data_IF_554834293926
#
_entry.id   IF_554834293926
#
_cell.length_a   1.000
_cell.length_b   1.000
_cell.length_c   1.000
_cell.angle_alpha   90.00
_cell.angle_beta   90.00
_cell.angle_gamma   90.00
#
_symmetry.space_group_name_H-M   'P 1'
#
loop_
_entity.id
_entity.type
_entity.pdbx_description
1 polymer ?
#
# COMPACT_ATOMS: atom_id res chain seq x y z
N UNK A 1 -6.91 24.29 17.58
CA UNK A 1 -5.53 25.42 16.51
C UNK A 1 -4.22 24.86 17.04
N UNK A 2 -3.74 23.90 16.72
CA UNK A 2 -2.44 23.78 16.81
C UNK A 2 -1.64 24.27 15.47
N UNK A 3 -0.71 25.98 15.81
CA UNK A 3 0.18 25.97 15.14
C UNK A 3 0.86 25.36 14.79
N UNK A 4 1.42 24.42 13.54
CA UNK A 4 2.14 24.12 13.19
C UNK A 4 3.41 25.52 12.84
N UNK A 5 4.53 24.97 13.59
CA UNK A 5 6.04 25.53 13.57
C UNK A 5 6.55 25.36 12.24
N UNK A 6 5.84 26.14 11.06
CA UNK A 6 6.95 26.33 9.90
C UNK A 6 8.13 27.00 10.38
N UNK A 7 9.21 26.26 10.18
CA UNK A 7 10.37 26.85 10.12
C UNK A 7 10.78 27.41 8.60
N UNK A 8 11.11 28.47 8.72
CA UNK A 8 11.78 29.11 7.72
C UNK A 8 12.60 28.70 7.35
N UNK A 9 12.76 28.42 5.73
CA UNK A 9 13.28 27.86 5.25
C UNK A 9 14.46 28.92 4.51
N UNK A 10 15.90 28.73 4.62
CA UNK A 10 16.71 29.82 4.46
C UNK A 10 16.85 30.22 2.18
N UNK A 11 16.29 31.31 2.29
CA UNK A 11 16.99 32.03 0.43
C UNK A 11 15.82 31.66 -0.10
N UNK A 12 14.57 32.10 -0.41
CA UNK A 12 13.88 32.34 -1.24
C UNK A 12 13.91 33.31 -2.17
N UNK A 13 14.40 33.18 -3.71
CA UNK A 13 15.04 34.56 -4.54
C UNK A 13 13.32 35.42 -4.89
N UNK A 14 12.47 34.95 -4.15
CA UNK A 14 11.55 35.45 -4.88
C UNK A 14 10.55 35.13 -6.02
N UNK A 15 11.62 33.82 -6.63
CA UNK A 15 11.01 33.81 -7.66
C UNK A 15 9.62 32.91 -8.00
N UNK A 16 8.74 33.04 -8.66
CA UNK A 16 7.57 31.95 -9.50
C UNK A 16 8.03 30.71 -9.50
N UNK A 17 7.61 29.74 -8.71
CA UNK A 17 7.50 28.18 -8.73
C UNK A 17 6.77 27.48 -8.03
N UNK A 18 6.49 26.77 -8.85
CA UNK A 18 5.69 24.94 -8.68
C UNK A 18 6.44 24.13 -8.05
N UNK A 19 5.67 23.37 -6.96
CA UNK A 19 6.23 22.46 -6.22
C UNK A 19 6.74 21.22 -7.07
N UNK A 20 7.78 20.34 -6.88
CA UNK A 20 8.32 19.57 -8.37
C UNK A 20 7.53 18.54 -8.46
N UNK A 21 5.93 18.42 -7.69
CA UNK A 21 5.04 17.13 -8.13
C UNK A 21 4.18 18.13 -9.16
N UNK A 22 4.22 19.45 -9.40
CA UNK A 22 3.56 19.48 -10.64
C UNK A 22 4.77 20.21 -11.44
N UNK A 23 4.48 18.82 -12.45
CA UNK A 23 5.57 18.49 -13.56
C UNK A 23 4.99 18.52 -14.87
N UNK A 24 5.27 18.33 -16.15
CA UNK A 24 4.73 18.19 -17.32
C UNK A 24 4.36 16.30 -17.00
N UNK A 25 3.60 16.59 -18.02
CA UNK A 25 3.34 14.92 -17.67
C UNK A 25 1.90 14.08 -16.87
N UNK A 26 1.69 15.35 -15.85
CA UNK A 26 1.65 14.85 -14.69
C UNK A 26 -0.15 14.45 -14.31
N UNK A 27 -0.66 13.56 -13.62
CA UNK A 27 -2.03 13.17 -13.43
C UNK A 27 -2.78 13.94 -12.35
N UNK A 28 -3.30 14.74 -12.66
CA UNK A 28 -4.10 15.12 -11.75
C UNK A 28 -5.57 14.48 -11.56
N UNK A 29 -5.69 13.85 -9.91
CA UNK A 29 -7.33 13.26 -9.79
C UNK A 29 -8.56 13.86 -10.33
N UNK A 30 -9.12 12.96 -11.36
CA UNK A 30 -10.71 13.69 -11.50
C UNK A 30 -11.65 14.14 -10.49
N UNK A 31 -12.45 15.02 -11.24
CA UNK A 31 -13.38 15.33 -10.48
C UNK A 31 -13.41 15.67 -8.93
N UNK A 32 -12.43 16.21 -8.67
CA UNK A 32 -12.00 16.76 -7.74
C UNK A 32 -11.42 18.24 -7.36
N UNK A 33 -11.65 19.28 -6.16
CA UNK A 33 -10.83 19.82 -6.03
C UNK A 33 -9.13 20.13 -5.61
N UNK A 34 -8.45 19.92 -6.91
CA UNK A 34 -6.81 19.41 -6.74
C UNK A 34 -6.06 20.62 -6.14
N UNK A 35 -5.53 20.54 -4.98
CA UNK A 35 -4.84 21.38 -4.29
C UNK A 35 -3.50 21.99 -5.04
N UNK A 36 -3.10 22.99 -5.72
CA UNK A 36 -1.76 23.08 -6.63
C UNK A 36 -1.50 24.20 -5.89
N UNK A 37 0.41 24.57 -5.24
CA UNK A 37 1.09 25.37 -4.98
C UNK A 37 2.14 25.25 -5.09
N UNK A 38 2.69 26.50 -4.52
CA UNK A 38 4.25 26.96 -4.98
C UNK A 38 4.62 27.75 -4.40
N UNK A 39 5.51 28.83 -4.69
CA UNK A 39 6.68 30.07 -4.26
C UNK A 39 6.60 31.10 -5.00
N UNK A 40 6.18 32.42 -4.44
CA UNK A 40 6.68 33.69 -5.27
C UNK A 40 7.56 34.71 -4.22
N UNK A 41 7.19 35.76 -5.07
CA UNK A 41 7.70 36.93 -3.90
C UNK A 41 6.53 37.27 -2.77
N UNK A 42 6.82 36.91 -1.49
CA UNK A 42 5.99 37.46 -0.59
C UNK A 42 5.05 38.49 -0.53
N UNK A 43 3.73 38.12 -1.03
CA UNK A 43 2.76 39.49 -0.98
C UNK A 43 2.27 39.19 -2.75
N UNK A 44 2.97 38.85 -3.27
CA UNK A 44 2.98 38.98 -4.76
C UNK A 44 1.60 38.17 -4.63
N UNK A 45 0.67 38.21 -6.24
CA UNK A 45 -0.36 38.01 -6.55
C UNK A 45 -0.14 36.63 -7.48
N UNK A 46 -0.69 35.42 -7.58
CA UNK A 46 -0.20 34.08 -8.41
C UNK A 46 -1.67 33.84 -8.92
N UNK A 47 -1.80 33.55 -9.95
CA UNK A 47 -3.09 33.13 -10.74
C UNK A 47 -2.52 31.87 -11.31
N UNK A 48 -3.64 30.94 -11.42
CA UNK A 48 -3.43 29.67 -12.27
C UNK A 48 -4.87 29.39 -13.18
N UNK A 49 -4.27 28.92 -14.51
CA UNK A 49 -4.93 28.98 -15.50
C UNK A 49 -5.24 27.84 -16.05
N UNK A 50 -6.01 26.86 -16.74
CA UNK A 50 -6.00 25.54 -16.86
C UNK A 50 -6.93 25.60 -18.31
N UNK A 51 -6.66 24.60 -19.33
CA UNK A 51 -7.16 24.64 -20.08
C UNK A 51 -8.58 24.20 -20.92
N UNK A 52 -9.15 23.35 -19.55
CA UNK A 52 -10.28 22.89 -19.26
C UNK A 52 -11.31 23.90 -18.43
N UNK A 53 -10.93 25.01 -18.46
CA UNK A 53 -11.76 25.98 -17.74
C UNK A 53 -11.58 27.43 -17.83
N UNK A 54 -12.31 27.96 -18.06
CA UNK A 54 -12.43 29.51 -18.67
C UNK A 54 -12.02 30.55 -17.94
N UNK A 55 -12.26 30.12 -16.16
CA UNK A 55 -11.75 30.65 -14.84
C UNK A 55 -10.48 29.88 -14.56
N UNK A 56 -9.79 31.31 -14.23
CA UNK A 56 -8.48 31.49 -13.53
C UNK A 56 -8.97 31.27 -12.08
N UNK A 57 -7.76 30.69 -11.38
CA UNK A 57 -7.62 31.00 -9.47
C UNK A 57 -6.66 31.43 -9.23
N UNK A 58 -7.01 32.12 -8.42
CA UNK A 58 -5.63 32.41 -7.46
C UNK A 58 -5.44 33.05 -6.54
N UNK A 59 -4.10 33.17 -5.65
CA UNK A 59 -4.08 33.69 -4.21
C UNK A 59 -3.08 34.72 -3.91
N UNK A 60 -2.40 35.07 -2.92
CA UNK A 60 -1.75 36.01 -2.62
C UNK A 60 -0.50 34.89 -1.98
N UNK A 61 1.44 35.01 -1.80
CA UNK A 61 1.67 33.97 -1.86
C UNK A 61 1.78 35.30 0.15
N UNK A 62 2.30 33.60 1.21
CA UNK A 62 1.70 34.23 2.49
C UNK A 62 3.77 35.17 2.72
N UNK A 63 4.07 35.71 3.95
CA UNK A 63 5.32 35.99 3.93
C UNK A 63 6.16 35.10 4.18
N UNK A 64 6.04 33.58 4.01
CA UNK A 64 6.98 33.17 3.95
C UNK A 64 7.03 32.80 2.10
N UNK A 65 6.56 33.44 1.22
CA UNK A 65 6.10 33.59 0.07
C UNK A 65 5.44 32.16 -0.52
N UNK A 66 4.77 31.46 0.16
CA UNK A 66 4.22 30.13 0.25
C UNK A 66 2.82 30.73 -0.55
N UNK A 67 2.29 29.67 -1.77
CA UNK A 67 0.78 30.19 -2.32
C UNK A 67 0.37 28.53 -2.64
N UNK A 68 -0.93 29.00 -2.29
CA UNK A 68 -2.16 27.46 -2.45
C UNK A 68 -3.39 28.38 -3.00
N UNK A 69 -3.60 27.29 -4.11
CA UNK A 69 -5.08 26.92 -4.64
C UNK A 69 -5.69 26.20 -4.94
N UNK A 70 -6.70 26.29 -5.16
CA UNK A 70 -7.66 24.78 -5.42
C UNK A 70 -8.05 24.93 -7.02
N UNK A 71 -7.99 23.89 -7.59
CA UNK A 71 -8.33 23.86 -9.25
C UNK A 71 -8.96 22.71 -9.44
N UNK A 72 -10.35 22.76 -9.74
CA UNK A 72 -11.02 21.95 -10.20
C UNK A 72 -10.93 21.12 -11.13
N UNK A 73 -11.07 19.62 -11.49
CA UNK A 73 -10.97 19.16 -12.31
C UNK A 73 -11.75 18.14 -12.91
N UNK A 74 -11.80 17.85 -14.16
CA UNK A 74 -12.83 17.61 -14.64
C UNK A 74 -12.66 15.97 -14.93
N UNK A 75 -14.07 15.31 -15.23
CA UNK A 75 -13.96 14.01 -15.94
C UNK A 75 -12.18 13.26 -16.41
N UNK A 76 -12.28 12.24 -16.48
CA UNK A 76 -11.08 11.74 -17.09
C UNK A 76 -11.04 12.10 -18.46
N UNK A 77 -9.51 12.41 -19.13
CA UNK A 77 -9.24 13.01 -20.25
C UNK A 77 -7.96 13.61 -20.39
N UNK A 78 -7.81 14.30 -21.45
CA UNK A 78 -6.63 15.01 -21.48
C UNK A 78 -5.88 14.89 -22.86
N UNK A 79 -4.71 15.33 -23.35
CA UNK A 79 -3.86 15.93 -22.87
C UNK A 79 -4.77 17.67 -22.91
N UNK A 80 -3.94 18.42 -20.97
CA UNK A 80 -4.63 20.03 -20.71
C UNK A 80 -2.77 20.57 -20.61
N UNK A 81 -2.72 21.20 -20.73
CA UNK A 81 -2.29 22.29 -20.22
C UNK A 81 -2.52 23.44 -19.11
N UNK A 82 -1.83 23.63 -17.91
CA UNK A 82 -1.81 24.73 -17.03
C UNK A 82 -0.71 25.80 -17.02
N UNK A 83 -1.43 26.75 -16.92
CA UNK A 83 -0.24 28.22 -16.85
C UNK A 83 -0.79 28.63 -15.38
N UNK A 84 0.90 29.16 -15.09
CA UNK A 84 0.85 30.05 -13.37
C UNK A 84 1.37 31.07 -13.83
N UNK A 85 0.93 32.27 -13.56
CA UNK A 85 1.81 33.29 -13.95
C UNK A 85 1.51 34.54 -11.92
N UNK A 86 2.34 34.91 -12.06
CA UNK A 86 3.15 36.18 -11.29
C UNK A 86 3.43 37.03 -11.66
N UNK A 87 3.05 38.36 -11.78
CA UNK A 87 3.56 39.43 -12.53
C UNK A 87 3.80 39.39 -13.91
N UNK A 88 5.38 39.65 -14.17
CA UNK A 88 5.34 39.21 -15.31
C UNK A 88 6.39 37.58 -15.78
N UNK A 89 6.39 37.10 -14.73
CA UNK A 89 6.41 35.69 -14.48
C UNK A 89 5.30 34.41 -15.00
N UNK A 90 5.98 34.04 -15.97
CA UNK A 90 5.21 32.56 -16.20
C UNK A 90 5.24 31.24 -16.60
N UNK A 91 5.46 30.39 -15.79
CA UNK A 91 5.00 29.05 -15.96
C UNK A 91 4.46 28.00 -16.35
N UNK A 92 4.62 27.27 -17.12
CA UNK A 92 3.74 26.33 -18.24
C UNK A 92 3.72 24.56 -17.79
N UNK A 93 2.99 23.90 -17.67
CA UNK A 93 2.77 22.62 -17.81
C UNK A 93 1.87 22.07 -18.62
N UNK A 94 2.67 21.40 -19.43
CA UNK A 94 2.12 20.44 -20.54
C UNK A 94 2.04 19.15 -20.37
N UNK A 95 0.64 18.20 -20.85
CA UNK A 95 0.51 16.93 -21.43
C UNK A 95 0.12 16.95 -19.95
N UNK A 96 -0.63 17.49 -19.49
CA UNK A 96 -1.61 17.00 -17.97
C UNK A 96 -3.06 16.13 -18.38
N UNK A 97 -2.93 15.07 -17.87
CA UNK A 97 -4.15 14.25 -17.58
C UNK A 97 -5.16 14.41 -16.74
N UNK A 98 -6.26 14.39 -17.04
CA UNK A 98 -7.16 14.39 -15.70
C UNK A 98 -7.80 12.66 -15.46
N UNK A 99 -7.20 11.91 -14.51
CA UNK A 99 -7.42 10.58 -13.94
C UNK A 99 -7.46 10.12 -12.63
N UNK A 100 -7.07 8.88 -12.35
CA UNK A 100 -6.87 8.58 -10.47
C UNK A 100 -5.57 8.27 -10.53
N UNK A 101 -5.76 8.93 -9.44
CA UNK A 101 -3.78 9.34 -8.76
C UNK A 101 -3.66 8.15 -7.53
N UNK A 102 -3.07 7.45 -7.29
CA UNK A 102 -2.62 6.70 -6.09
C UNK A 102 -1.37 6.60 -6.06
N UNK A 103 -1.23 6.58 -4.10
CA UNK A 103 0.25 7.27 -3.79
C UNK A 103 0.77 5.13 -3.35
N UNK A 104 1.86 4.75 -3.64
CA UNK A 104 2.06 3.55 -3.51
C UNK A 104 3.41 3.43 -2.52
N UNK A 105 2.94 3.07 -1.40
CA UNK A 105 4.15 3.67 -0.67
C UNK A 105 4.55 2.00 0.22
N UNK A 106 6.14 2.33 1.72
CA UNK A 106 5.85 0.66 1.88
C UNK A 106 7.80 0.69 1.34
N UNK A 107 8.10 -0.71 1.81
CA UNK A 107 9.76 -1.38 1.82
C UNK A 107 10.11 -1.87 0.51
N UNK A 108 11.05 -2.41 0.69
CA UNK A 108 11.28 -3.59 -0.35
C UNK A 108 10.26 -3.68 -1.42
N UNK A 109 9.44 -4.67 -0.90
CA UNK A 109 8.38 -5.37 -1.70
C UNK A 109 7.72 -4.41 -2.47
N UNK A 110 7.03 -3.14 -2.22
CA UNK A 110 6.44 -2.15 -2.67
C UNK A 110 7.96 -1.52 -3.97
N UNK A 111 8.76 -1.36 -3.49
CA UNK A 111 10.15 -0.91 -4.34
C UNK A 111 10.49 -1.40 -5.19
N UNK A 112 10.70 -2.75 -5.12
CA UNK A 112 11.29 -4.11 -6.13
C UNK A 112 10.28 -3.51 -7.57
N UNK A 113 11.54 -3.11 -8.23
CA UNK A 113 11.18 -2.79 -9.61
C UNK A 113 10.72 -4.21 -10.68
N UNK A 114 9.64 -3.92 -12.15
CA UNK A 114 9.63 -4.50 -12.74
C UNK A 114 10.56 -5.17 -13.26
N UNK A 115 11.75 -4.73 -13.47
CA UNK A 115 12.69 -5.26 -13.65
C UNK A 115 13.48 -6.32 -12.81
N UNK A 116 12.80 -6.44 -11.82
CA UNK A 116 13.29 -6.98 -10.56
C UNK A 116 14.61 -6.51 -9.64
N UNK A 117 15.17 -6.92 -8.63
CA UNK A 117 16.33 -6.83 -7.82
C UNK A 117 17.34 -7.83 -8.77
N UNK A 118 18.64 -7.49 -8.44
CA UNK A 118 19.90 -8.38 -8.50
C UNK A 118 19.67 -9.54 -8.24
N UNK A 119 19.59 -11.08 -8.73
CA UNK A 119 19.66 -12.15 -8.38
C UNK A 119 18.03 -12.31 -8.33
N UNK A 120 16.81 -11.38 -7.85
CA UNK A 120 15.38 -11.69 -8.05
C UNK A 120 14.44 -11.07 -9.09
N UNK A 121 14.23 -12.08 -9.47
CA UNK A 121 13.57 -12.00 -10.56
C UNK A 121 11.83 -11.32 -10.26
N UNK A 122 10.98 -11.02 -10.88
CA UNK A 122 9.38 -10.63 -11.05
C UNK A 122 8.53 -11.53 -11.99
N UNK A 123 8.05 -12.22 -11.74
CA UNK A 123 7.45 -12.85 -12.72
C UNK A 123 6.05 -12.01 -14.09
N UNK A 124 6.07 -12.10 -14.69
CA UNK A 124 5.81 -11.01 -15.96
C UNK A 124 6.45 -9.88 -16.76
N UNK A 125 7.77 -9.44 -16.03
CA UNK A 125 8.33 -8.69 -16.33
C UNK A 125 8.15 -8.41 -17.82
N UNK A 126 8.51 -9.59 -18.77
CA UNK A 126 8.71 -9.29 -19.91
C UNK A 126 7.64 -9.15 -20.81
N UNK A 127 6.49 -9.47 -20.51
CA UNK A 127 5.33 -9.05 -20.78
C UNK A 127 4.93 -7.77 -20.72
N UNK A 128 4.92 -7.31 -19.52
CA UNK A 128 5.19 -5.97 -18.67
C UNK A 128 5.47 -4.88 -19.72
N UNK A 129 6.42 -5.33 -20.01
CA UNK A 129 7.34 -4.23 -20.40
C UNK A 129 7.28 -4.44 -22.07
N UNK A 130 6.96 -5.59 -22.39
CA UNK A 130 6.16 -5.16 -24.06
C UNK A 130 5.24 -5.31 -24.33
N UNK A 131 4.29 -4.52 -23.45
CA UNK A 131 2.68 -3.71 -23.16
C UNK A 131 3.09 -2.50 -22.97
N UNK A 132 4.34 -1.92 -22.20
CA UNK A 132 4.46 -0.56 -21.50
C UNK A 132 4.73 0.52 -22.76
N UNK A 133 4.91 0.22 -23.81
CA UNK A 133 4.66 1.27 -24.69
C UNK A 133 3.28 2.00 -25.38
N UNK A 134 2.55 0.30 -25.40
CA UNK A 134 1.21 1.01 -25.12
C UNK A 134 0.13 1.78 -24.28
N UNK A 135 0.79 1.68 -23.32
CA UNK A 135 0.28 2.01 -21.35
C UNK A 135 1.07 3.06 -21.64
N UNK A 136 1.85 3.76 -22.40
CA UNK A 136 2.51 5.14 -22.08
C UNK A 136 1.82 6.22 -21.94
N UNK A 137 0.88 6.64 -22.91
CA UNK A 137 -0.26 7.40 -23.04
C UNK A 137 -1.49 7.33 -21.89
N UNK A 138 -1.54 6.47 -20.78
CA UNK A 138 -2.71 5.95 -19.70
C UNK A 138 -2.39 5.83 -18.27
N UNK A 139 -0.74 5.97 -18.49
CA UNK A 139 -0.11 5.51 -17.11
C UNK A 139 0.83 6.97 -16.95
N UNK A 140 1.27 7.07 -15.97
CA UNK A 140 2.12 8.56 -15.67
C UNK A 140 2.66 7.62 -14.50
N UNK A 141 3.98 7.96 -14.14
CA UNK A 141 4.37 8.04 -13.09
C UNK A 141 5.54 8.78 -12.30
N UNK A 142 4.99 9.09 -11.13
CA UNK A 142 6.15 10.40 -10.59
C UNK A 142 6.44 9.13 -9.20
N UNK A 143 8.00 8.86 -9.60
CA UNK A 143 8.72 8.51 -8.94
C UNK A 143 9.64 9.10 -7.30
N UNK A 144 9.28 9.45 -6.51
CA UNK A 144 9.65 10.19 -5.45
C UNK A 144 11.84 9.99 -5.50
N UNK A 145 12.00 10.78 -5.35
CA UNK A 145 13.54 10.68 -5.55
C UNK A 145 14.24 12.00 -4.33
N UNK A 146 14.13 11.39 -3.48
CA UNK A 146 14.95 12.25 -2.19
C UNK A 146 15.34 11.02 -1.23
N UNK A 147 16.07 11.67 -0.28
CA UNK A 147 16.57 10.99 1.04
C UNK A 147 16.02 10.89 1.52
N UNK A 148 16.59 10.19 3.07
CA UNK A 148 15.66 10.15 4.25
C UNK A 148 16.34 11.40 5.10
N UNK A 149 15.86 12.05 5.67
CA UNK A 149 16.32 13.17 7.11
C UNK A 149 15.28 13.93 7.58
N UNK A 150 15.95 13.92 9.12
CA UNK A 150 15.46 14.13 10.09
C UNK A 150 14.83 15.89 10.05
N UNK A 151 15.10 16.49 8.68
CA UNK A 151 14.67 18.03 8.79
C UNK A 151 13.70 17.65 7.67
N UNK A 152 12.54 18.59 8.37
CA UNK A 152 11.17 18.32 6.80
C UNK A 152 11.49 19.23 5.63
N UNK A 153 11.17 18.70 4.76
CA UNK A 153 11.09 19.17 3.48
C UNK A 153 10.27 19.84 2.84
N UNK A 154 9.94 20.86 2.03
CA UNK A 154 8.83 21.47 1.52
C UNK A 154 8.81 20.51 0.12
N UNK A 155 9.40 20.42 -0.68
CA UNK A 155 9.70 19.67 -1.44
C UNK A 155 10.61 19.09 -2.28
N UNK A 156 10.41 18.28 -3.37
CA UNK A 156 11.09 17.08 -3.97
C UNK A 156 11.62 17.54 -5.48
N UNK A 157 13.01 16.87 -5.52
CA UNK A 157 13.58 17.21 -6.82
C UNK A 157 13.08 15.99 -7.74
N UNK A 158 11.53 15.83 -8.64
CA UNK A 158 11.28 14.77 -9.28
C UNK A 158 10.09 14.99 -10.37
N UNK A 159 9.71 14.16 -11.16
CA UNK A 159 9.38 14.90 -12.63
C UNK A 159 7.87 13.75 -12.77
N UNK A 160 6.84 13.89 -13.26
CA UNK A 160 5.91 12.98 -13.68
C UNK A 160 6.60 12.52 -15.66
N UNK A 161 6.70 11.12 -15.36
CA UNK A 161 6.89 10.75 -16.90
C UNK A 161 6.17 9.59 -17.27
N UNK A 162 5.98 9.58 -18.64
CA UNK A 162 5.28 7.99 -19.23
C UNK A 162 5.69 6.99 -18.86
N UNK A 163 4.80 5.84 -19.16
CA UNK A 163 5.25 4.74 -18.19
C UNK A 163 5.76 3.65 -19.60
N UNK A 164 6.96 4.14 -19.84
CA UNK A 164 7.48 3.20 -21.15
C UNK A 164 8.57 2.91 -21.26
N UNK A 165 9.02 2.33 -22.04
CA UNK A 165 11.20 1.73 -21.73
C UNK A 165 11.56 1.71 -20.61
N UNK A 166 12.35 2.69 -20.13
CA UNK A 166 13.23 2.17 -19.02
C UNK A 166 12.25 2.42 -17.72
N UNK A 167 11.62 3.90 -18.07
CA UNK A 167 10.61 4.24 -16.28
C UNK A 167 9.92 3.19 -16.17
N UNK A 168 9.17 2.22 -17.03
CA UNK A 168 8.65 1.03 -16.41
C UNK A 168 9.76 0.41 -15.91
N UNK A 169 10.36 -0.29 -16.77
CA UNK A 169 11.48 -1.08 -15.82
C UNK A 169 11.75 -1.04 -14.62
N UNK A 170 12.15 0.50 -14.02
CA UNK A 170 12.54 0.98 -13.18
C UNK A 170 11.56 1.39 -12.22
N UNK A 171 10.37 0.92 -12.71
CA UNK A 171 9.12 1.67 -11.13
C UNK A 171 8.56 0.14 -10.75
N UNK A 172 7.99 0.58 -9.51
CA UNK A 172 7.52 -0.71 -8.38
C UNK A 172 7.02 -1.50 -9.06
N UNK A 173 7.11 -2.88 -9.35
CA UNK A 173 6.60 -3.55 -9.90
C UNK A 173 4.64 -3.97 -9.73
N UNK A 174 4.18 -3.78 -8.00
CA UNK A 174 3.51 -3.49 -7.66
C UNK A 174 2.37 -2.46 -7.90
N UNK A 175 2.88 -1.23 -7.88
CA UNK A 175 2.70 -0.18 -8.31
C UNK A 175 2.18 -0.15 -10.13
N UNK A 176 3.11 -0.73 -11.03
CA UNK A 176 2.94 -0.73 -12.22
C UNK A 176 1.75 -1.75 -12.75
N UNK A 177 1.91 -2.73 -12.22
CA UNK A 177 0.91 -3.79 -12.77
C UNK A 177 -0.81 -3.02 -12.22
N UNK A 178 -0.54 -2.79 -10.76
CA UNK A 178 -1.66 -1.86 -10.52
C UNK A 178 -2.31 -1.14 -11.58
N UNK A 179 -1.45 -0.03 -12.31
CA UNK A 179 -2.08 0.89 -12.33
C UNK A 179 -2.37 0.14 -14.01
N UNK A 180 -1.85 -0.47 -14.53
CA UNK A 180 -2.12 -1.34 -15.72
C UNK A 180 -3.48 -1.77 -15.71
N UNK A 181 -3.93 -2.79 -14.49
CA UNK A 181 -4.98 -3.30 -14.05
C UNK A 181 -6.31 -2.54 -14.04
N UNK A 182 -5.90 -1.42 -13.20
CA UNK A 182 -6.51 -0.36 -13.28
C UNK A 182 -7.16 0.69 -13.94
N UNK A 183 -6.11 0.95 -15.07
CA UNK A 183 -6.65 2.06 -16.37
C UNK A 183 -7.68 1.04 -17.56
N UNK A 184 -7.11 0.12 -17.27
CA UNK A 184 -7.89 -1.25 -18.54
C UNK A 184 -9.51 -1.81 -17.72
N UNK A 185 -9.40 -1.68 -16.33
CA UNK A 185 -10.71 -1.96 -15.86
C UNK A 185 -12.18 -0.79 -15.75
N UNK A 186 -11.02 0.66 -15.64
CA UNK A 186 -11.63 1.78 -15.45
C UNK A 186 -12.15 2.74 -17.08
N UNK A 187 -10.79 2.32 -17.84
CA UNK A 187 -10.71 2.92 -19.08
C UNK A 187 -10.16 4.42 -19.37
N UNK A 188 -9.67 4.78 -17.77
CA UNK A 188 -9.29 6.23 -17.76
C UNK A 188 -7.62 6.52 -17.35
N UNK A 189 -6.81 7.70 -17.16
CA UNK A 189 -5.85 7.41 -17.06
C UNK A 189 -5.49 6.78 -15.54
N UNK A 190 -4.27 6.74 -15.49
CA UNK A 190 -3.59 6.35 -14.00
C UNK A 190 -2.46 6.71 -13.22
N UNK A 191 -2.84 7.48 -12.67
CA UNK A 191 -0.96 8.11 -12.23
C UNK A 191 -0.84 7.26 -10.78
N UNK A 192 0.38 7.18 -10.92
CA UNK A 192 1.16 6.73 -9.56
C UNK A 192 2.18 7.48 -9.45
N UNK A 193 2.19 7.53 -7.82
CA UNK A 193 3.16 8.43 -6.91
C UNK A 193 4.14 7.11 -6.06
N UNK A 194 4.84 6.98 -6.63
CA UNK A 194 5.81 5.76 -6.31
C UNK A 194 7.15 6.46 -5.27
N UNK A 195 6.53 5.87 -3.61
CA UNK A 195 7.39 6.51 -2.71
C UNK A 195 8.23 5.10 -2.15
N UNK A 196 8.78 4.67 -1.88
CA UNK A 196 9.01 3.41 -1.31
C UNK A 196 10.40 3.12 -1.10
N UNK A 197 10.98 2.93 0.38
CA UNK A 197 12.21 2.67 0.72
C UNK A 197 12.63 1.38 1.46
N UNK A 198 13.58 0.45 0.80
CA UNK A 198 13.75 -0.85 1.04
C UNK A 198 14.23 -0.67 2.62
N UNK A 199 13.73 -2.01 3.44
CA UNK A 199 14.22 -2.18 4.69
C UNK A 199 13.59 -0.92 5.55
N UNK A 200 12.76 -0.40 5.26
CA UNK A 200 12.14 1.31 6.34
C UNK A 200 11.27 0.21 7.49
N UNK A 201 11.36 1.12 8.43
CA UNK A 201 10.07 0.86 9.41
C UNK A 201 8.88 1.48 9.16
N UNK A 202 7.66 0.80 9.65
CA UNK A 202 6.79 1.69 9.87
C UNK A 202 6.58 3.19 10.35
N UNK A 203 7.47 3.70 11.47
CA UNK A 203 7.89 4.67 12.00
C UNK A 203 8.47 5.78 11.21
N UNK A 204 9.46 5.34 10.62
CA UNK A 204 10.13 6.59 9.65
C UNK A 204 9.33 7.00 8.52
N UNK A 205 7.63 6.34 8.70
CA UNK A 205 6.73 7.29 7.33
C UNK A 205 5.96 8.20 8.70
N UNK A 206 6.15 8.31 9.77
CA UNK A 206 5.05 8.57 10.31
C UNK A 206 5.92 10.00 10.99
N UNK A 207 5.40 11.25 11.67
CA UNK A 207 5.92 12.57 12.29
C UNK A 207 6.34 11.88 13.94
N UNK A 208 6.83 12.48 14.34
CA UNK A 208 7.48 11.87 15.85
C UNK A 208 6.68 12.32 16.76
N UNK A 209 5.61 13.09 16.52
CA UNK A 209 4.26 13.53 17.36
C UNK A 209 3.32 12.21 17.53
N UNK A 210 3.19 11.87 16.43
CA UNK A 210 1.84 11.15 15.68
C UNK A 210 2.47 9.59 16.90
N UNK A 211 3.48 9.27 16.97
CA UNK A 211 4.63 7.99 17.24
C UNK A 211 4.28 8.15 18.92
N UNK A 212 4.68 10.01 19.18
CA UNK A 212 4.54 10.13 20.65
C UNK A 212 2.48 10.13 21.06
N UNK A 213 2.10 10.40 20.14
CA UNK A 213 0.21 9.91 20.52
C UNK A 213 0.01 8.59 20.75
N UNK A 214 0.80 7.84 20.36
CA UNK A 214 0.38 6.08 20.83
C UNK A 214 1.20 5.88 22.32
N UNK A 215 1.14 6.85 23.25
CA UNK A 215 1.78 6.51 24.56
C UNK A 215 0.26 6.27 25.03
N UNK A 216 0.18 5.24 26.17
CA UNK A 216 -1.00 4.78 26.87
C UNK A 216 -1.96 3.71 25.74
N UNK A 217 -1.65 3.81 24.28
CA UNK A 217 -2.35 3.20 23.98
C UNK A 217 -1.19 1.60 23.36
N UNK A 218 -0.20 2.13 23.09
CA UNK A 218 0.78 1.01 23.37
C UNK A 218 1.77 0.62 24.58
N UNK A 219 2.33 -0.36 24.81
CA UNK A 219 2.85 -0.84 25.68
C UNK A 219 3.97 -0.03 25.72
N UNK A 220 4.56 0.89 26.72
CA UNK A 220 5.59 1.64 26.71
C UNK A 220 7.23 1.06 26.68
N UNK A 221 7.43 -0.48 26.57
CA UNK A 221 8.49 -1.54 26.15
C UNK A 221 7.89 -1.50 24.37
N UNK A 222 6.88 -1.36 24.47
CA UNK A 222 6.59 -1.61 22.65
C UNK A 222 7.26 -0.28 22.07
N UNK A 223 6.73 0.49 22.39
CA UNK A 223 6.96 2.27 21.88
C UNK A 223 8.25 2.75 21.89
N UNK A 224 8.82 2.08 22.77
CA UNK A 224 10.62 2.24 23.12
C UNK A 224 11.76 1.53 21.97
N UNK A 225 10.74 0.21 21.55
CA UNK A 225 11.35 -0.24 20.46
C UNK A 225 10.83 0.03 19.00
N UNK A 226 9.83 0.78 18.87
CA UNK A 226 9.25 1.47 17.63
C UNK A 226 10.25 2.75 17.44
N UNK A 227 10.40 3.67 18.52
CA UNK A 227 11.07 4.69 18.53
C UNK A 227 12.65 3.86 18.49
N UNK A 228 13.40 3.02 18.91
CA UNK A 228 14.47 2.62 18.81
C UNK A 228 15.23 2.92 17.29
N UNK A 229 16.40 3.69 17.68
CA UNK A 229 16.86 3.22 16.43
C UNK A 229 18.06 1.66 16.13
N UNK A 230 18.07 1.53 15.64
CA UNK A 230 18.49 0.17 15.00
C UNK A 230 20.08 0.49 14.78
N UNK A 231 20.89 -0.13 16.05
CA UNK A 231 22.41 -0.24 15.71
C UNK A 231 23.19 1.60 15.35
N UNK A 232 23.05 2.00 15.56
CA UNK A 232 23.75 3.37 15.72
C UNK A 232 24.21 4.08 13.78
N UNK A 233 23.55 3.26 13.04
CA UNK A 233 23.66 3.22 11.63
C UNK A 233 22.35 3.83 11.18
N UNK A 234 23.01 5.12 10.16
CA UNK A 234 22.13 5.97 9.39
C UNK A 234 21.57 5.44 8.79
N UNK A 235 20.24 4.95 8.97
CA UNK A 235 19.40 4.02 7.79
C UNK A 235 18.14 4.47 7.62
N UNK A 236 17.37 3.86 7.44
CA UNK A 236 15.73 4.69 6.97
C UNK A 236 14.31 3.89 8.20
N UNK A 237 15.10 3.67 9.13
CA UNK A 237 14.36 2.92 10.25
C UNK A 237 14.11 4.54 11.40
N UNK A 238 15.05 4.89 11.03
CA UNK A 238 14.91 6.56 12.47
C UNK A 238 13.71 6.99 11.98
N UNK A 239 12.15 7.24 13.09
CA UNK A 239 11.45 7.69 13.09
C UNK A 239 11.21 9.17 12.32
N UNK A 240 10.25 9.65 11.66
CA UNK A 240 9.96 10.66 11.16
C UNK A 240 10.76 11.00 9.23
N UNK A 241 11.97 10.01 9.44
CA UNK A 241 12.88 10.64 8.30
C UNK A 241 12.59 10.48 7.24
N UNK A 242 11.73 9.13 6.73
CA UNK A 242 10.69 9.22 5.41
C UNK A 242 9.81 10.26 5.33
N UNK A 243 8.98 10.47 6.49
CA UNK A 243 8.06 11.34 6.50
C UNK A 243 8.77 13.12 5.93
N UNK A 244 9.65 13.28 6.77
CA UNK A 244 10.73 14.30 6.68
C UNK A 244 10.80 14.45 5.04
N UNK A 245 11.07 13.67 4.45
CA UNK A 245 12.22 13.67 2.97
C UNK A 245 11.39 13.78 2.11
N UNK A 246 10.33 12.47 2.06
CA UNK A 246 10.00 11.80 1.25
C UNK A 246 7.94 12.07 1.26
N UNK A 247 7.12 12.23 2.05
CA UNK A 247 5.98 12.33 2.40
C UNK A 247 5.67 13.35 2.59
N UNK A 248 6.12 14.09 3.32
CA UNK A 248 5.66 15.80 3.66
C UNK A 248 5.91 16.64 2.32
N UNK A 249 6.39 16.58 1.65
CA UNK A 249 6.91 17.11 0.20
C UNK A 249 5.83 16.77 -1.30
N UNK A 250 4.79 15.97 -0.93
CA UNK A 250 4.24 15.37 -1.87
C UNK A 250 3.02 15.45 -1.30
N UNK A 251 2.65 15.80 0.35
CA UNK A 251 1.24 16.11 0.79
C UNK A 251 0.44 16.50 0.09
N UNK A 252 -1.09 16.30 0.31
CA UNK A 252 -1.99 17.22 -0.09
C UNK A 252 -2.09 17.51 -1.77
N UNK A 253 -0.79 16.37 -2.49
CA UNK A 253 -1.60 16.24 -4.15
C UNK A 253 -2.44 14.98 -4.07
N UNK A 254 -3.50 15.36 -5.01
CA UNK A 254 -4.97 15.23 -4.41
C UNK A 254 -4.57 13.67 -5.13
N UNK A 255 -5.02 12.76 -4.86
CA UNK A 255 -5.08 11.25 -4.97
C UNK A 255 -5.97 10.40 -4.23
N UNK A 256 -6.50 9.49 -4.87
CA UNK A 256 -7.67 8.44 -4.73
C UNK A 256 -7.38 7.91 -3.46
N UNK A 257 -6.39 7.38 -3.23
CA UNK A 257 -6.37 6.28 -1.81
C UNK A 257 -4.45 5.74 -2.33
N UNK A 258 -4.36 5.18 -0.73
CA UNK A 258 -2.98 4.56 -0.78
C UNK A 258 -2.70 3.14 -1.46
N UNK A 259 -1.52 2.42 -1.75
CA UNK A 259 -1.24 1.20 -1.74
C UNK A 259 -0.24 1.23 -0.51
N UNK A 260 0.04 0.41 0.21
CA UNK A 260 0.78 -0.28 1.37
C UNK A 260 1.99 -1.39 1.50
N UNK A 261 2.95 -1.61 1.00
CA UNK A 261 3.59 -2.97 1.28
C UNK A 261 4.36 -3.15 2.22
N UNK A 262 4.50 -3.01 3.86
CA UNK A 262 5.26 -3.03 4.52
C UNK A 262 4.93 -3.77 5.73
N UNK A 263 6.38 -4.52 6.12
CA UNK A 263 6.00 -5.10 7.62
C UNK A 263 6.96 -6.10 7.81
N UNK A 264 7.43 -6.72 7.24
CA UNK A 264 8.99 -7.60 6.77
C UNK A 264 10.07 -6.93 8.31
N UNK A 265 10.34 -5.61 8.25
CA UNK A 265 10.93 -4.82 9.36
C UNK A 265 10.27 -4.27 10.78
N UNK A 266 9.36 -4.48 10.91
CA UNK A 266 8.35 -4.84 12.05
C UNK A 266 7.61 -6.22 12.36
N UNK A 267 7.90 -7.01 12.05
CA UNK A 267 7.39 -8.46 12.46
C UNK A 267 7.04 -8.70 13.66
N UNK A 268 7.93 -8.42 14.69
CA UNK A 268 7.92 -8.34 16.25
C UNK A 268 7.23 -6.94 16.89
N UNK A 269 6.54 -6.55 16.03
CA UNK A 269 5.78 -5.69 16.62
C UNK A 269 4.31 -6.09 16.59
N UNK A 270 3.97 -6.36 17.92
CA UNK A 270 2.64 -6.80 18.08
C UNK A 270 1.60 -6.40 18.30
N UNK A 271 1.91 -4.41 18.11
CA UNK A 271 1.22 -3.61 18.47
C UNK A 271 1.07 -2.52 16.83
N UNK A 272 1.30 -3.59 15.98
CA UNK A 272 1.46 -2.96 14.47
C UNK A 272 0.44 -2.49 14.03
N UNK A 273 -0.88 -2.99 14.29
CA UNK A 273 -1.99 -2.23 14.05
C UNK A 273 -2.55 -1.29 14.27
N UNK A 274 -2.17 -0.66 15.77
CA UNK A 274 -2.47 0.72 16.38
C UNK A 274 -1.25 1.62 15.66
N UNK A 275 -0.29 1.06 15.54
CA UNK A 275 0.41 1.89 14.65
C UNK A 275 0.35 2.60 13.15
N UNK A 276 -0.45 1.18 12.68
CA UNK A 276 -0.34 1.63 11.43
C UNK A 276 -1.75 2.38 10.93
N UNK A 277 -2.68 2.41 11.89
CA UNK A 277 -4.26 3.22 11.97
C UNK A 277 -3.96 4.58 12.38
N UNK A 278 -2.38 4.38 13.72
CA UNK A 278 -2.31 6.39 13.70
C UNK A 278 -1.19 6.95 12.25
N UNK A 279 -0.62 6.12 11.91
CA UNK A 279 -0.19 6.80 10.59
C UNK A 279 -1.12 7.16 9.07
N UNK A 280 -2.09 6.02 9.45
CA UNK A 280 -3.39 5.91 8.32
C UNK A 280 -4.03 7.32 8.78
N UNK A 281 -4.54 7.56 9.55
CA UNK A 281 -5.27 8.78 10.34
C UNK A 281 -4.65 10.14 10.11
N UNK A 282 -3.27 10.25 10.55
CA UNK A 282 -2.50 11.34 10.05
C UNK A 282 -1.96 11.46 8.69
N UNK A 283 -2.02 10.16 7.84
CA UNK A 283 -1.94 10.63 6.58
C UNK A 283 -2.98 11.51 5.94
N UNK A 284 -4.49 10.91 6.05
CA UNK A 284 -5.70 11.31 5.84
C UNK A 284 -5.56 12.75 6.08
N UNK A 285 -5.05 13.10 7.07
CA UNK A 285 -5.53 14.57 7.70
C UNK A 285 -4.63 15.46 7.11
N UNK A 286 -3.26 15.41 6.80
CA UNK A 286 -2.30 16.10 6.09
C UNK A 286 -2.73 15.72 4.50
N UNK A 287 -3.40 14.61 3.94
CA UNK A 287 -3.67 14.69 2.67
C UNK A 287 -4.85 16.24 2.58
N UNK A 288 -5.81 16.27 3.39
CA UNK A 288 -7.18 16.55 2.93
C UNK A 288 -7.51 16.04 1.70
N UNK A 289 -7.69 14.60 1.38
CA UNK A 289 -8.55 14.22 0.98
C UNK A 289 -9.85 13.52 1.31
N UNK A 290 -10.12 13.78 2.31
CA UNK A 290 -11.46 12.66 3.08
C UNK A 290 -10.75 11.86 3.53
N UNK A 291 -11.58 10.70 3.39
CA UNK A 291 -11.47 9.51 3.94
C UNK A 291 -10.85 8.36 2.95
N UNK A 292 -9.53 8.18 2.57
CA UNK A 292 -8.93 7.84 1.32
C UNK A 292 -8.79 6.45 1.78
N UNK A 293 -8.91 5.28 0.75
CA UNK A 293 -9.07 4.19 0.98
C UNK A 293 -7.37 3.86 1.40
N UNK A 294 -7.04 2.93 2.16
CA UNK A 294 -5.93 2.32 2.34
C UNK A 294 -5.99 0.66 2.07
N UNK A 295 -5.18 0.21 1.04
CA UNK A 295 -4.69 -1.10 1.00
C UNK A 295 -3.60 -1.16 1.14
N UNK A 296 -3.57 -2.53 1.98
CA UNK A 296 -2.35 -2.93 2.20
C UNK A 296 -2.20 -4.80 1.83
N UNK A 297 -0.91 -4.90 2.05
CA UNK A 297 -0.50 -6.61 1.63
C UNK A 297 -0.22 -6.88 2.92
N UNK A 298 -0.78 -8.35 3.06
CA UNK A 298 -0.15 -8.99 4.37
C UNK A 298 1.63 -9.37 4.27
N UNK A 299 1.78 -10.04 4.98
CA UNK A 299 3.31 -10.47 5.25
C UNK A 299 3.35 -11.66 4.29
N UNK A 300 4.41 -11.61 3.35
CA UNK A 300 4.12 -13.20 2.84
C UNK A 300 5.19 -14.63 2.72
N UNK A 301 4.62 -15.53 2.99
CA UNK A 301 6.08 -16.91 3.57
C UNK A 301 6.99 -16.73 3.36
N UNK A 302 7.97 -16.68 4.00
CA UNK A 302 9.38 -16.95 4.28
C UNK A 302 9.74 -17.62 5.72
N UNK A 303 11.10 -17.76 5.40
CA UNK A 303 11.83 -18.38 6.50
C UNK A 303 11.98 -17.76 8.13
N UNK A 304 12.10 -16.10 8.05
CA UNK A 304 12.39 -15.38 8.60
C UNK A 304 13.81 -16.24 9.78
N UNK A 305 14.61 -16.55 9.73
CA UNK A 305 15.58 -17.35 10.23
C UNK A 305 15.43 -19.29 10.63
N UNK A 306 13.95 -19.32 10.53
CA UNK A 306 13.57 -20.66 10.22
C UNK A 306 11.81 -21.07 10.60
N UNK A 307 11.76 -22.10 9.48
CA UNK A 307 10.84 -22.01 8.39
C UNK A 307 9.32 -22.72 9.61
N UNK A 308 9.83 -23.50 10.39
CA UNK A 308 8.70 -23.36 11.66
C UNK A 308 8.50 -22.52 12.54
N UNK A 309 9.28 -21.30 12.60
CA UNK A 309 8.82 -20.46 13.56
C UNK A 309 7.41 -19.61 13.65
N UNK A 310 7.03 -18.88 14.23
CA UNK A 310 5.72 -18.31 14.39
C UNK A 310 5.13 -16.67 14.50
N UNK A 311 6.27 -16.48 13.82
CA UNK A 311 6.48 -14.62 13.95
C UNK A 311 5.71 -13.68 12.84
N UNK A 312 5.69 -14.30 11.63
CA UNK A 312 4.84 -14.08 10.63
C UNK A 312 3.79 -14.79 10.32
N UNK A 313 2.97 -15.73 11.30
CA UNK A 313 1.61 -15.93 10.91
C UNK A 313 1.13 -14.79 12.26
N UNK A 314 1.48 -14.65 13.62
CA UNK A 314 1.16 -13.88 14.38
C UNK A 314 1.33 -12.15 14.26
N UNK A 315 2.44 -12.28 13.33
CA UNK A 315 2.31 -10.71 12.88
C UNK A 315 1.17 -10.42 11.82
N UNK A 316 0.79 -10.93 11.05
CA UNK A 316 -0.53 -11.36 10.30
C UNK A 316 -1.67 -11.47 10.52
N UNK A 317 -1.87 -11.77 12.13
CA UNK A 317 -3.24 -11.77 12.75
C UNK A 317 -3.17 -9.94 13.26
N UNK A 318 -1.80 -9.48 13.28
CA UNK A 318 -1.52 -8.53 13.82
C UNK A 318 -2.20 -7.09 12.81
N UNK A 319 -1.60 -7.33 11.37
CA UNK A 319 -1.84 -6.80 10.45
C UNK A 319 -3.31 -6.74 10.27
N UNK A 320 -4.01 -7.98 9.72
CA UNK A 320 -5.62 -8.12 9.80
C UNK A 320 -6.08 -7.45 10.84
N UNK A 321 -6.01 -7.32 12.04
CA UNK A 321 -6.53 -6.55 12.92
C UNK A 321 -6.89 -4.96 12.41
N UNK A 322 -5.71 -4.44 11.82
CA UNK A 322 -5.61 -2.78 11.34
C UNK A 322 -7.38 -2.83 10.85
N UNK A 323 -7.97 -4.21 9.69
CA UNK A 323 -9.32 -3.61 9.38
C UNK A 323 -10.09 -3.19 10.04
N UNK A 324 -10.27 -3.65 11.63
CA UNK A 324 -11.47 -3.21 11.75
C UNK A 324 -11.05 -1.71 12.53
N UNK A 325 -9.51 -1.04 12.85
CA UNK A 325 -9.17 0.02 13.38
C UNK A 325 -9.16 1.07 12.33
N UNK A 326 -9.02 0.49 11.08
CA UNK A 326 -8.58 1.78 9.82
C UNK A 326 -10.02 1.52 9.07
N UNK A 327 -10.41 2.68 9.28
CA UNK A 327 -12.10 2.40 8.13
C UNK A 327 -11.53 2.74 6.67
N UNK A 328 -12.52 2.30 5.62
CA UNK A 328 -12.10 2.18 4.47
C UNK A 328 -10.51 1.42 4.33
N UNK A 329 -10.34 0.27 5.18
CA UNK A 329 -8.69 -0.12 4.52
C UNK A 329 -9.49 -2.20 3.86
N UNK A 330 -8.54 -2.18 3.27
CA UNK A 330 -8.73 -3.49 2.79
C UNK A 330 -7.18 -4.41 2.55
N UNK A 331 -7.41 -5.39 2.51
CA UNK A 331 -5.87 -6.47 2.87
C UNK A 331 -5.60 -7.10 1.30
N UNK A 332 -4.62 -7.23 0.61
CA UNK A 332 -4.06 -8.54 -0.06
C UNK A 332 -3.54 -9.41 0.56
N UNK A 333 -3.92 -10.57 0.59
CA UNK A 333 -3.01 -11.99 0.82
C UNK A 333 -2.44 -12.41 0.09
N UNK A 334 -1.26 -12.73 0.27
CA UNK A 334 0.01 -13.60 0.02
C UNK A 334 0.33 -14.36 0.33
N UNK A 335 -0.89 -15.62 1.27
CA UNK A 335 -0.24 -16.68 1.63
C UNK A 335 0.40 -17.66 0.79
N UNK A 336 -0.04 -18.05 -0.53
CA UNK A 336 0.21 -18.80 -1.48
C UNK A 336 1.76 -18.44 -2.19
N UNK A 337 1.86 -16.59 -2.29
CA UNK A 337 3.08 -16.12 -3.05
C UNK A 337 4.57 -15.89 -2.20
N UNK A 338 4.64 -17.13 -1.31
CA UNK A 338 6.26 -16.78 -0.50
C UNK A 338 6.95 -17.60 -1.06
N UNK A 339 8.60 -17.64 -1.07
CA UNK A 339 9.65 -18.37 -1.42
C UNK A 339 9.93 -18.72 0.01
N UNK A 340 10.57 -20.14 0.34
CA UNK A 340 11.47 -19.95 1.70
C UNK A 340 12.47 -19.32 2.06
N UNK A 341 13.12 -19.56 1.05
CA UNK A 341 14.83 -18.63 0.62
C UNK A 341 14.55 -16.85 -0.06
N UNK A 342 13.56 -16.58 0.16
CA UNK A 342 13.55 -14.83 -0.57
C UNK A 342 12.55 -14.69 0.06
N UNK A 343 12.44 -12.99 0.88
CA UNK A 343 11.71 -12.63 1.35
C UNK A 343 11.14 -11.45 0.69
N UNK A 344 11.67 -11.68 -0.85
CA UNK A 344 10.51 -10.23 -2.39
C UNK A 344 10.09 -12.04 -2.45
N UNK A 345 8.74 -12.46 -3.04
CA UNK A 345 7.71 -12.99 -3.40
C UNK A 345 8.13 -12.80 -5.06
N UNK A 346 7.99 -13.14 -6.18
CA UNK A 346 8.38 -12.67 -7.54
C UNK A 346 6.77 -13.10 -8.28
N UNK A 347 5.86 -13.38 -7.74
CA UNK A 347 4.34 -12.66 -7.75
C UNK A 347 3.95 -11.08 -7.49
N UNK A 348 4.38 -10.41 -7.83
CA UNK A 348 4.21 -8.84 -7.94
C UNK A 348 2.56 -8.32 -8.92
N UNK A 349 2.58 -9.51 -9.51
CA UNK A 349 1.52 -9.25 -10.28
C UNK A 349 0.46 -9.62 -9.79
N UNK A 350 0.09 -10.60 -8.76
CA UNK A 350 -0.96 -11.36 -8.71
C UNK A 350 -1.55 -10.38 -7.30
N UNK A 351 -0.38 -9.75 -6.81
CA UNK A 351 -0.56 -8.73 -5.31
C UNK A 351 -1.31 -7.89 -6.03
N UNK A 352 -1.03 -7.11 -7.25
CA UNK A 352 -1.28 -6.15 -8.14
C UNK A 352 -2.86 -6.41 -8.41
N UNK A 353 -2.82 -7.53 -9.12
CA UNK A 353 -4.57 -8.10 -9.53
C UNK A 353 -4.91 -8.52 -8.14
N UNK A 354 -5.08 -8.87 -7.20
CA UNK A 354 -5.71 -8.23 -5.54
C UNK A 354 -6.17 -7.02 -5.61
N UNK A 355 -5.30 -5.60 -5.61
CA UNK A 355 -5.01 -4.82 -5.61
C UNK A 355 -6.26 -3.65 -6.13
N UNK A 356 -6.10 -4.20 -7.48
CA UNK A 356 -7.01 -3.22 -8.31
C UNK A 356 -8.59 -4.35 -8.77
N UNK A 357 -8.61 -5.33 -8.09
CA UNK A 357 -9.91 -6.05 -7.95
C UNK A 357 -10.62 -5.39 -6.54
N UNK A 358 -9.89 -5.40 -5.57
CA UNK A 358 -10.27 -4.72 -4.43
C UNK A 358 -10.66 -3.14 -4.63
N UNK A 359 -9.77 -2.25 -5.58
CA UNK A 359 -10.30 -0.59 -5.78
C UNK A 359 -11.31 -0.38 -6.99
N UNK A 360 -11.71 -2.05 -8.03
CA UNK A 360 -12.80 -1.86 -8.85
C UNK A 360 -14.12 -2.12 -7.93
N UNK A 361 -14.16 -2.79 -6.97
CA UNK A 361 -15.21 -3.43 -6.24
C UNK A 361 -15.49 -2.29 -4.87
N UNK A 362 -14.66 -1.84 -4.36
CA UNK A 362 -14.67 -1.25 -3.22
C UNK A 362 -14.50 0.04 -3.14
N UNK A 363 -14.02 0.75 -3.97
CA UNK A 363 -13.52 2.25 -4.50
C UNK A 363 -14.17 2.21 -5.57
N UNK A 364 -14.19 2.23 -6.51
CA UNK A 364 -14.92 2.33 -7.78
C UNK A 364 -16.51 2.15 -7.69
N UNK A 365 -17.01 1.24 -7.28
CA UNK A 365 -18.14 0.54 -6.98
C UNK A 365 -19.08 -0.43 -8.21
N UNK A 366 -17.29 -1.14 -8.79
CA UNK A 366 -17.89 -2.20 -9.97
C UNK A 366 -18.19 -3.17 -9.13
N UNK A 367 -19.54 -3.55 -9.88
CA UNK A 367 -20.10 -4.94 -9.09
C UNK A 367 -18.96 -6.11 -9.48
N UNK A 368 -18.94 -6.82 -8.37
CA UNK A 368 -17.73 -8.11 -8.60
C UNK A 368 -18.88 -8.79 -7.38
N UNK A 369 -18.29 -10.30 -7.39
CA UNK A 369 -18.87 -11.35 -6.84
C UNK A 369 -18.52 -10.90 -5.08
N UNK A 370 -17.48 -10.98 -5.06
CA UNK A 370 -16.64 -11.06 -3.97
C UNK A 370 -15.04 -10.18 -4.11
N UNK A 371 -14.68 -9.33 -4.02
CA UNK A 371 -13.13 -8.22 -3.80
C UNK A 371 -12.69 -8.97 -2.18
N UNK A 372 -12.95 -9.50 -1.09
CA UNK A 372 -12.55 -9.97 0.14
C UNK A 372 -12.20 -11.58 0.17
N UNK A 373 -11.06 -11.75 0.92
CA UNK A 373 -10.62 -12.89 1.11
C UNK A 373 -11.35 -13.58 2.33
N UNK A 374 -11.51 -14.49 2.04
CA UNK A 374 -12.15 -16.04 2.71
C UNK A 374 -11.67 -15.62 4.20
N UNK A 375 -12.63 -16.37 5.09
CA UNK A 375 -11.99 -16.42 6.76
C UNK A 375 -12.59 -17.03 7.27
N UNK A 376 -12.07 -18.09 8.06
CA UNK A 376 -12.97 -18.78 9.28
C UNK A 376 -14.03 -18.24 9.84
N UNK A 377 -15.15 -18.31 9.97
CA UNK A 377 -16.61 -18.04 10.92
C UNK A 377 -16.91 -19.14 12.15
N UNK A 378 -16.32 -20.21 11.81
CA UNK A 378 -17.01 -21.43 12.74
C UNK A 378 -15.80 -22.22 12.35
N UNK A 379 -15.49 -23.16 13.85
CA UNK A 379 -14.93 -24.16 13.73
C UNK A 379 -15.51 -25.49 14.95
N UNK A 380 -15.82 -26.32 14.32
CA UNK A 380 -16.64 -27.85 15.03
C UNK A 380 -15.75 -28.76 15.05
N UNK A 381 -15.82 -29.30 16.05
CA UNK A 381 -14.78 -30.16 16.45
C UNK A 381 -15.47 -31.57 16.97
N UNK A 382 -15.55 -32.47 16.19
CA UNK A 382 -16.49 -34.09 16.53
C UNK A 382 -15.50 -35.24 15.64
N UNK A 383 -16.26 -36.32 16.19
CA UNK A 383 -15.92 -37.58 15.53
C UNK A 383 -14.32 -37.45 15.11
N UNK A 384 -13.40 -37.26 15.92
CA UNK A 384 -11.95 -37.17 15.40
C UNK A 384 -11.91 -36.20 14.31
N UNK A 385 -12.59 -35.24 13.81
CA UNK A 385 -11.90 -34.21 12.74
C UNK A 385 -12.56 -32.89 13.19
N UNK A 386 -12.01 -31.91 12.98
CA UNK A 386 -12.42 -30.63 12.74
C UNK A 386 -13.18 -30.32 11.40
N UNK A 387 -14.34 -29.70 11.59
CA UNK A 387 -14.71 -28.93 10.67
C UNK A 387 -14.44 -27.37 10.52
N UNK A 388 -14.36 -26.93 9.27
CA UNK A 388 -14.08 -25.19 9.19
C UNK A 388 -15.48 -24.46 8.22
N UNK A 389 -15.86 -23.79 8.61
CA UNK A 389 -16.47 -23.15 8.00
C UNK A 389 -16.07 -21.47 7.16
N UNK A 390 -16.42 -21.00 5.72
CA UNK A 390 -15.64 -20.36 5.31
C UNK A 390 -17.07 -19.20 5.35
N UNK A 391 -16.22 -17.51 5.53
CA UNK A 391 -17.26 -16.67 5.24
C UNK A 391 -16.33 -15.98 3.98
N UNK A 392 -16.78 -15.07 3.36
CA UNK A 392 -16.40 -14.54 2.10
C UNK A 392 -16.37 -15.18 0.63
N UNK A 393 -16.95 -16.71 0.69
CA UNK A 393 -16.71 -17.98 0.07
C UNK A 393 -17.92 -18.02 -0.77
N UNK A 394 -18.37 -16.88 -1.31
CA UNK A 394 -19.66 -17.23 -2.55
C UNK A 394 -19.70 -18.16 -3.20
N UNK A 395 -18.70 -18.81 -3.82
CA UNK A 395 -18.64 -19.42 -4.81
C UNK A 395 -17.95 -20.92 -4.23
N UNK A 396 -17.78 -21.33 -2.63
CA UNK A 396 -16.80 -22.38 -1.99
C UNK A 396 -15.06 -21.75 -1.96
N UNK A 397 -15.03 -22.77 -1.38
CA UNK A 397 -13.25 -22.39 -1.41
C UNK A 397 -12.57 -23.98 -1.78
N UNK A 398 -11.13 -23.84 -2.09
CA UNK A 398 -11.06 -25.19 -2.47
C UNK A 398 -9.48 -24.79 -3.12
N UNK A 399 -8.95 -25.69 -3.81
CA UNK A 399 -7.59 -25.62 -5.18
C UNK A 399 -7.04 -25.90 -5.91
N UNK A 400 -6.37 -25.75 -6.53
CA UNK A 400 -5.61 -25.55 -8.03
C UNK A 400 -5.37 -27.17 -8.06
N UNK A 401 -5.01 -28.10 -6.87
CA UNK A 401 -4.77 -29.53 -7.40
C UNK A 401 -5.49 -30.72 -6.50
N UNK A 402 -6.55 -30.87 -6.71
CA UNK A 402 -7.63 -31.43 -6.03
C UNK A 402 -7.08 -33.15 -5.75
N UNK A 403 -7.22 -33.30 -4.78
CA UNK A 403 -8.16 -33.24 -3.86
C UNK A 403 -6.93 -32.65 -2.75
N UNK A 404 -5.78 -32.67 -2.56
CA UNK A 404 -4.93 -32.51 -1.17
C UNK A 404 -5.08 -31.15 -1.06
N UNK A 405 -5.52 -30.24 -0.23
CA UNK A 405 -4.77 -29.26 0.73
C UNK A 405 -4.26 -29.34 1.30
N UNK A 406 -2.94 -28.20 1.74
CA UNK A 406 -1.59 -28.22 2.54
C UNK A 406 -1.92 -27.28 3.35
N UNK A 407 -0.73 -27.75 4.66
CA UNK A 407 -0.76 -26.49 5.44
C UNK A 407 -1.62 -26.68 6.74
N UNK A 408 -2.24 -27.99 6.80
CA UNK A 408 -2.87 -27.75 8.18
C UNK A 408 -2.32 -28.36 9.11
N UNK A 409 -3.17 -28.57 10.51
CA UNK A 409 -2.54 -28.99 11.55
C UNK A 409 -3.21 -29.10 12.55
N UNK A 410 -3.46 -30.19 13.29
CA UNK A 410 -4.51 -30.34 14.04
C UNK A 410 -3.84 -30.48 15.69
N UNK A 411 -4.12 -30.17 17.09
CA UNK A 411 -3.71 -30.55 18.19
C UNK A 411 -5.35 -30.95 18.96
N UNK A 412 -4.49 -32.29 19.90
CA UNK A 412 -5.58 -32.56 20.61
C UNK A 412 -4.92 -32.18 22.26
N UNK A 413 -5.95 -32.18 23.69
CA UNK A 413 -5.98 -31.87 24.65
C UNK A 413 -4.26 -31.22 25.20
N UNK A 414 -3.30 -32.06 24.42
CA UNK A 414 -1.87 -32.14 25.08
C UNK A 414 -1.42 -31.06 24.18
N UNK A 415 -1.79 -30.54 23.23
CA UNK A 415 -1.64 -28.88 22.45
C UNK A 415 -0.36 -28.96 21.88
N UNK A 416 -0.01 -30.25 21.34
CA UNK A 416 0.92 -30.35 20.39
C UNK A 416 0.45 -30.80 18.95
N UNK A 417 0.63 -30.12 17.95
CA UNK A 417 0.53 -30.04 16.70
C UNK A 417 0.94 -30.75 15.68
N UNK A 418 0.77 -31.63 14.95
CA UNK A 418 0.33 -32.60 13.94
C UNK A 418 -0.26 -32.15 12.53
N UNK A 419 0.66 -32.03 11.25
CA UNK A 419 0.71 -32.29 10.51
C UNK A 419 -0.77 -33.14 9.80
N UNK A 420 -1.60 -32.77 9.34
CA UNK A 420 -3.19 -32.80 9.34
C UNK A 420 -3.88 -32.85 7.45
N UNK A 421 -4.25 -34.02 7.39
CA UNK A 421 -4.94 -34.06 5.93
C UNK A 421 -6.29 -33.10 6.27
N UNK A 422 -6.31 -32.36 4.84
CA UNK A 422 -7.78 -31.48 4.63
C UNK A 422 -8.54 -31.49 3.03
N UNK A 423 -9.53 -31.92 3.48
CA UNK A 423 -10.83 -31.92 1.80
C UNK A 423 -11.30 -30.61 2.08
N UNK A 424 -11.61 -30.03 0.91
CA UNK A 424 -13.16 -29.61 0.82
C UNK A 424 -13.88 -30.22 0.66
N UNK A 425 -15.13 -29.52 0.85
CA UNK A 425 -16.50 -30.25 0.80
C UNK A 425 -16.78 -30.34 -0.90
N UNK A 426 -17.69 -30.84 -0.86
CA UNK A 426 -18.36 -30.88 -2.79
C UNK A 426 -18.53 -29.50 -3.46
N UNK A 427 -18.88 -29.56 -4.37
CA UNK A 427 -19.24 -28.59 -4.97
C UNK A 427 -19.71 -26.81 -4.35
N UNK A 428 -19.46 -26.02 -4.95
CA UNK A 428 -19.44 -24.58 -3.96
C UNK A 428 -19.72 -24.74 -2.69
N UNK A 429 -19.19 -25.58 -2.27
CA UNK A 429 -18.37 -25.98 -0.46
C UNK A 429 -17.74 -24.91 0.30
N UNK A 430 -18.23 -24.35 0.99
CA UNK A 430 -17.61 -23.28 1.80
C UNK A 430 -17.00 -24.00 3.38
N UNK A 431 -16.99 -25.23 3.08
CA UNK A 431 -16.55 -26.31 4.06
C UNK A 431 -15.29 -26.39 4.13
N UNK A 432 -14.21 -27.19 4.84
CA UNK A 432 -13.11 -27.75 4.94
C UNK A 432 -12.88 -28.50 6.37
N UNK A 433 -13.23 -30.05 5.86
CA UNK A 433 -12.64 -31.11 6.72
C UNK A 433 -11.55 -31.29 6.91
N UNK A 434 -11.31 -31.61 8.26
CA UNK A 434 -9.84 -31.79 8.44
C UNK A 434 -9.22 -32.95 9.80
N UNK A 435 -8.73 -33.81 9.14
CA UNK A 435 -8.30 -35.27 9.86
C UNK A 435 -7.01 -35.32 10.48
N UNK A 436 -6.02 -36.29 11.35
CA UNK A 436 -5.18 -36.43 11.47
C UNK A 436 -5.31 -38.03 12.28
N UNK A 437 -5.03 -39.04 12.15
CA UNK A 437 -5.10 -40.09 12.87
C UNK A 437 -3.82 -40.18 13.96
N UNK A 438 -2.83 -39.36 14.21
CA UNK A 438 -2.24 -38.91 15.30
C UNK A 438 -2.64 -38.61 16.28
N UNK A 439 -4.14 -37.98 16.21
CA UNK A 439 -4.75 -36.64 17.15
C UNK A 439 -6.86 -37.13 17.04
N UNK A 440 -6.74 -38.01 17.62
CA UNK A 440 -8.45 -38.64 17.30
C UNK A 440 -9.94 -37.82 17.69
N UNK A 441 -8.97 -37.07 19.24
CA UNK A 441 -9.42 -35.78 19.83
C UNK A 441 -9.54 -34.74 19.39
N UNK A 442 -9.38 -34.11 18.94
CA UNK A 442 -8.65 -32.84 17.78
C UNK A 442 -9.70 -31.49 18.42
N UNK A 443 -9.08 -30.62 19.13
CA UNK A 443 -9.49 -29.74 19.99
C UNK A 443 -8.53 -28.22 19.67
N UNK A 444 -7.89 -28.75 18.75
CA UNK A 444 -7.45 -26.85 17.45
C UNK A 444 -7.32 -27.53 16.33
N UNK A 445 -7.57 -26.55 15.79
CA UNK A 445 -7.04 -26.58 13.84
C UNK A 445 -6.12 -25.56 13.87
N UNK A 446 -4.98 -25.27 13.07
CA UNK A 446 -4.22 -23.82 12.60
C UNK A 446 -4.26 -24.84 10.57
N UNK A 447 -3.93 -23.44 10.36
CA UNK A 447 -3.81 -23.54 9.02
C UNK A 447 -2.69 -22.12 7.95
N UNK A 448 -1.84 -22.59 7.89
CA UNK A 448 -0.48 -22.12 7.29
C UNK A 448 -0.03 -21.14 8.35
N UNK A 449 0.19 -22.22 9.85
CA UNK A 449 0.47 -21.32 10.98
C UNK A 449 2.43 -21.22 11.35
N UNK A 450 2.99 -21.46 10.45
CA UNK A 450 4.51 -21.02 10.14
C UNK A 450 5.08 -19.63 9.31
N UNK A 451 6.19 -20.14 9.45
CA UNK A 451 7.05 -18.45 8.98
C UNK A 451 7.29 -18.83 7.36
N UNK A 452 7.25 -20.19 7.13
CA UNK A 452 6.93 -20.54 5.57
C UNK A 452 6.46 -21.99 5.89
N UNK A 453 5.41 -22.10 5.02
CA UNK A 453 4.86 -24.22 4.62
C UNK A 453 3.86 -23.78 3.31
N UNK A 454 4.33 -24.56 2.97
CA UNK A 454 3.27 -24.76 1.58
C UNK A 454 2.22 -24.74 1.94
N UNK A 455 1.19 -24.20 1.23
CA UNK A 455 -0.32 -23.98 1.46
C UNK A 455 -0.70 -23.49 0.35
N UNK A 456 -2.49 -24.21 -0.24
CA UNK A 456 -3.21 -24.56 -1.39
C UNK A 456 -4.29 -23.67 -1.16
N UNK A 457 -5.27 -23.22 -0.22
CA UNK A 457 -6.28 -22.90 0.10
C UNK A 457 -6.55 -21.55 -0.75
N UNK A 458 -7.52 -21.65 -1.25
CA UNK A 458 -7.98 -20.11 -1.67
C UNK A 458 -9.70 -20.35 -1.97
N UNK A 459 -10.66 -19.11 -2.15
CA UNK A 459 -11.93 -18.93 -2.93
C UNK A 459 -11.64 -19.29 -4.22
N UNK A 460 -13.18 -19.89 -4.75
CA UNK A 460 -12.84 -20.32 -6.24
C UNK A 460 -12.38 -19.18 -7.20
N UNK A 461 -12.38 -17.96 -6.88
CA UNK A 461 -11.95 -16.85 -7.56
C UNK A 461 -10.59 -16.61 -7.31
N UNK A 462 -9.45 -17.49 -6.54
CA UNK A 462 -8.09 -17.85 -6.62
C UNK A 462 -7.46 -16.88 -5.38
N UNK A 463 -8.31 -15.89 -4.32
CA UNK A 463 -7.85 -15.39 -3.56
C UNK A 463 -7.20 -16.11 -2.75
N UNK A 464 -6.45 -16.39 -2.00
CA UNK A 464 -5.46 -17.06 -0.88
C UNK A 464 -6.59 -16.80 0.63
N UNK A 465 -6.67 -18.10 1.37
CA UNK A 465 -6.41 -18.05 2.79
C UNK A 465 -5.94 -17.39 3.39
N UNK A 466 -5.96 -16.35 4.25
CA UNK A 466 -4.77 -16.12 4.97
C UNK A 466 -4.31 -17.23 5.78
N UNK A 467 -3.38 -17.23 6.95
CA UNK A 467 -2.99 -18.29 7.92
C UNK A 467 -4.20 -17.74 9.14
N UNK A 468 -4.49 -18.88 9.68
CA UNK A 468 -5.06 -18.70 11.07
C UNK A 468 -4.91 -20.06 11.77
N UNK A 469 -5.80 -19.99 13.00
CA UNK A 469 -5.39 -20.51 14.05
C UNK A 469 -7.04 -20.51 15.20
N UNK A 470 -7.30 -21.86 15.65
CA UNK A 470 -8.58 -21.84 16.69
C UNK A 470 -8.36 -21.34 18.03
N UNK A 471 -7.12 -21.62 18.26
CA UNK A 471 -6.62 -21.83 19.67
C UNK A 471 -5.71 -20.52 20.05
N UNK A 472 -5.78 -19.99 21.02
CA UNK A 472 -5.78 -19.13 21.74
C UNK A 472 -4.01 -18.91 22.25
N UNK A 473 -2.77 -20.30 22.13
CA UNK A 473 -2.09 -20.88 23.00
C UNK A 473 -0.45 -20.42 21.88
#
# INVERSE_FOLDING_TARGET
>A
MILAALLALPGFSGELRLAGVFSDNMVLQRETACPVWGWAAPGARVSVSVSWSRKAVSAVADADGRWRVSVRTPEAGGPYTMTVRSGKERLERRDILSGEVWVCSGQSNMQMPVAGFSRQLVEGSREALLRAPAMADRIRIFKVDADTTQVPQADVKAAWKKASGNMAAYTSAVAYFFAERLAEGLGVPVGIIVNAWGGSRIAAWMEAETVESLRGTVPEEQLAKTLAERNGKAYPVQVQSLWNGRMLPIAGYAARGFLWYQGESDIEDMYYDRVQAAMVARWREVWGCGEMPFLFVTLAPYSYGKSAGEKRPRFIEVQLRSLKEIPSSYAAITESLGREHSIHPPQKQEIADQFAFIALDKVYGREMATSSFPYPVKYTFADGKAVIEFGNAPFGVGNWDVPRITGFELAGEDRVFHPAQATAGGDWSRFVTVTCPEVPEPVAVRYAFHNYVESNLFSTLGIPVPCFRSDDW
#
